data_IF_058183133497
#
_entry.id   IF_058183133497
#
_cell.length_a   1.000
_cell.length_b   1.000
_cell.length_c   1.000
_cell.angle_alpha   90.00
_cell.angle_beta   90.00
_cell.angle_gamma   90.00
#
_symmetry.space_group_name_H-M   'P 1'
#
loop_
_entity.id
_entity.type
_entity.pdbx_description
1 polymer ?
#
# COMPACT_ATOMS: atom_id res chain seq x y z
N UNK A 1 7.76 35.15 -35.05
CA UNK A 1 8.38 34.61 -34.06
C UNK A 1 7.86 33.49 -33.55
N UNK A 2 8.16 32.17 -33.66
CA UNK A 2 7.51 31.51 -33.06
C UNK A 2 7.77 31.56 -31.45
N UNK A 3 6.37 31.16 -30.74
CA UNK A 3 6.72 30.77 -29.53
C UNK A 3 5.66 29.74 -29.28
N UNK A 4 6.00 28.58 -28.90
CA UNK A 4 5.16 27.13 -29.36
C UNK A 4 4.66 26.93 -27.70
N UNK A 5 3.29 26.10 -27.32
CA UNK A 5 2.79 26.01 -26.28
C UNK A 5 3.71 24.98 -25.49
N UNK A 6 4.34 25.80 -24.24
CA UNK A 6 4.76 24.83 -23.03
C UNK A 6 4.03 23.12 -23.22
N UNK A 7 4.63 22.28 -23.92
CA UNK A 7 3.67 21.25 -23.45
C UNK A 7 4.42 21.06 -21.84
N UNK A 8 3.86 21.00 -20.70
CA UNK A 8 3.78 20.56 -19.80
C UNK A 8 3.82 18.94 -19.78
N UNK A 9 4.92 18.57 -19.89
CA UNK A 9 5.12 17.38 -19.19
C UNK A 9 3.95 16.70 -17.98
N UNK A 10 3.12 16.16 -18.06
CA UNK A 10 2.62 15.60 -17.03
C UNK A 10 3.26 14.28 -16.91
N UNK A 11 4.37 14.33 -15.83
CA UNK A 11 4.92 12.93 -15.52
C UNK A 11 3.62 12.46 -14.71
N UNK A 12 2.84 11.44 -14.76
CA UNK A 12 2.35 10.42 -14.07
C UNK A 12 3.17 10.25 -12.94
N UNK A 13 3.32 10.83 -12.30
CA UNK A 13 4.10 10.23 -11.17
C UNK A 13 3.02 9.12 -10.66
N UNK A 14 3.45 8.22 -10.21
CA UNK A 14 2.65 6.81 -9.54
C UNK A 14 2.00 7.45 -8.43
N UNK A 15 0.71 7.62 -8.26
CA UNK A 15 -0.07 8.44 -7.19
C UNK A 15 0.09 7.43 -6.06
N UNK A 16 0.93 7.43 -5.37
CA UNK A 16 1.48 7.03 -3.95
C UNK A 16 -0.08 7.00 -2.74
N UNK A 17 -0.72 6.15 -2.55
CA UNK A 17 -2.13 5.84 -1.45
C UNK A 17 -1.46 5.80 -0.44
N UNK A 18 -2.27 6.30 0.61
CA UNK A 18 -2.30 5.93 2.25
C UNK A 18 -3.59 4.92 2.81
N UNK A 19 -3.07 3.76 3.05
CA UNK A 19 -4.13 3.50 3.86
C UNK A 19 -3.61 2.30 5.01
N UNK A 20 -4.78 1.69 6.15
CA UNK A 20 -4.82 1.07 7.20
C UNK A 20 -4.32 -0.62 6.99
N UNK A 21 -3.49 -1.14 6.82
CA UNK A 21 -3.89 -2.65 6.51
C UNK A 21 -3.03 -3.69 7.62
N UNK A 22 -4.00 -4.93 7.59
CA UNK A 22 -3.42 -5.75 8.71
C UNK A 22 -2.61 -6.73 8.09
N UNK A 23 -1.62 -7.43 8.79
CA UNK A 23 -0.68 -8.84 8.28
C UNK A 23 0.21 -9.34 9.55
N UNK A 24 0.45 -10.23 9.75
CA UNK A 24 1.09 -10.88 10.73
C UNK A 24 2.80 -10.42 10.33
N UNK A 25 2.92 -9.90 11.63
CA UNK A 25 4.08 -9.36 12.22
C UNK A 25 5.13 -10.93 12.40
N UNK A 26 4.99 -11.78 12.53
CA UNK A 26 5.83 -12.99 12.28
C UNK A 26 6.44 -13.46 11.26
N UNK A 27 5.73 -13.35 9.95
CA UNK A 27 6.01 -13.55 8.64
C UNK A 27 7.24 -13.02 8.01
N UNK A 28 8.67 -13.65 7.39
CA UNK A 28 9.30 -12.89 6.67
C UNK A 28 8.40 -11.82 5.84
N UNK A 29 9.80 -10.82 5.36
CA UNK A 29 9.71 -9.58 5.24
C UNK A 29 8.74 -9.16 3.73
N UNK A 30 8.92 -10.60 2.85
CA UNK A 30 8.47 -10.46 1.70
C UNK A 30 6.86 -11.04 1.26
N UNK A 31 7.01 -12.05 2.21
CA UNK A 31 5.32 -12.80 2.70
C UNK A 31 4.48 -11.72 2.96
N UNK A 32 4.83 -10.69 4.08
CA UNK A 32 4.50 -9.76 4.98
C UNK A 32 3.64 -8.55 4.15
N UNK A 33 4.34 -8.03 3.11
CA UNK A 33 4.66 -7.48 2.00
C UNK A 33 3.22 -7.89 1.04
N UNK A 34 3.31 -9.23 0.58
CA UNK A 34 2.28 -10.29 -0.17
C UNK A 34 0.80 -10.10 0.90
N UNK A 35 0.74 -10.09 2.29
CA UNK A 35 -0.52 -10.10 2.96
C UNK A 35 -0.76 -8.72 3.26
N UNK A 36 -0.15 -7.73 2.98
CA UNK A 36 -1.07 -6.48 2.74
C UNK A 36 -1.13 -5.96 1.74
N UNK A 37 -0.09 -6.46 0.45
CA UNK A 37 -1.10 -5.99 -0.58
C UNK A 37 -2.69 -6.49 -0.59
N UNK A 38 -2.21 -7.95 -0.69
CA UNK A 38 -3.73 -8.73 -0.60
C UNK A 38 -5.26 -8.27 0.31
N UNK A 39 -4.47 -7.74 1.68
CA UNK A 39 -5.42 -7.09 2.38
C UNK A 39 -6.11 -5.84 2.24
N UNK A 40 -5.56 -5.28 1.11
CA UNK A 40 -5.91 -3.58 0.58
C UNK A 40 -6.47 -4.04 -0.67
N UNK A 41 -5.94 -4.87 -1.47
CA UNK A 41 -7.07 -5.21 -2.28
C UNK A 41 -8.62 -5.91 -2.50
N UNK A 42 -8.36 -6.57 -1.01
CA UNK A 42 -10.06 -7.18 -0.38
C UNK A 42 -10.37 -6.08 -0.05
N UNK A 43 -10.04 -5.31 0.58
CA UNK A 43 -10.93 -3.85 1.33
C UNK A 43 -11.04 -2.80 0.62
N UNK A 44 -10.59 -2.71 -0.74
CA UNK A 44 -10.61 -1.60 -1.73
C UNK A 44 -11.06 -1.98 -3.19
N UNK A 45 -12.32 -1.81 -3.10
CA UNK A 45 -13.00 -2.29 -4.62
C UNK A 45 -13.20 -1.20 -5.40
N UNK A 46 -12.20 -1.47 -6.52
CA UNK A 46 -11.32 -1.34 -7.48
C UNK A 46 -9.84 -0.78 -7.73
N UNK A 47 -9.27 -1.11 -6.69
CA UNK A 47 -7.84 -1.76 -6.06
C UNK A 47 -7.24 -2.65 -6.80
N UNK A 48 -6.46 -3.17 -7.63
CA UNK A 48 -5.71 -3.85 -8.23
C UNK A 48 -4.24 -3.49 -8.10
N UNK A 49 -3.16 -4.58 -8.10
CA UNK A 49 -1.88 -4.71 -8.61
C UNK A 49 -1.72 -3.79 -7.43
N UNK A 50 -1.53 -4.13 -6.60
CA UNK A 50 -0.80 -3.29 -5.00
C UNK A 50 0.41 -3.80 -5.08
N UNK A 51 1.51 -2.53 -5.00
CA UNK A 51 2.90 -2.62 -4.58
C UNK A 51 2.95 -1.44 -3.72
N UNK A 52 3.44 -1.94 -2.56
CA UNK A 52 3.62 -1.84 -0.89
C UNK A 52 5.24 -0.95 -0.96
N UNK A 53 4.57 0.33 -0.94
CA UNK A 53 6.42 1.57 -1.09
C UNK A 53 6.68 1.04 0.28
N UNK A 54 5.88 1.22 1.44
CA UNK A 54 6.67 1.30 2.94
C UNK A 54 5.26 0.42 3.59
N UNK A 55 5.53 0.13 4.73
CA UNK A 55 4.38 -0.27 5.82
C UNK A 55 5.17 0.01 6.98
N UNK A 56 4.42 0.78 8.42
CA UNK A 56 5.34 1.20 9.48
C UNK A 56 3.92 0.59 10.32
N UNK A 57 4.36 -0.42 11.58
CA UNK A 57 3.78 -1.27 12.31
C UNK A 57 3.26 0.20 13.42
N UNK A 58 2.45 0.26 13.77
CA UNK A 58 1.19 0.86 14.24
C UNK A 58 1.28 0.25 15.56
N UNK A 59 2.21 -0.57 16.31
CA UNK A 59 1.68 -1.18 17.68
C UNK A 59 0.63 -1.77 18.09
N UNK A 60 -0.66 -1.47 16.89
CA UNK A 60 -1.76 -1.92 17.43
C UNK A 60 -1.83 -3.45 16.78
N UNK A 61 -2.68 -4.42 17.61
CA UNK A 61 -2.64 -5.72 17.35
C UNK A 61 -4.25 -6.40 17.38
N UNK A 62 -4.58 -6.79 16.05
CA UNK A 62 -5.47 -7.39 16.12
C UNK A 62 -5.80 -8.75 16.54
N UNK A 63 -6.32 -9.07 17.56
CA UNK A 63 -6.01 -10.41 18.21
C UNK A 63 -7.77 -11.34 18.22
N UNK A 64 -8.33 -10.71 17.55
CA UNK A 64 -9.47 -11.51 16.75
C UNK A 64 -9.36 -12.51 16.84
N UNK A 65 -8.29 -12.85 15.68
CA UNK A 65 -7.99 -14.50 15.36
C UNK A 65 -6.38 -14.62 15.63
N UNK A 66 -5.91 -16.24 15.33
CA UNK A 66 -4.39 -16.77 15.18
C UNK A 66 -4.40 -16.93 13.83
N UNK A 67 -3.28 -16.56 13.65
CA UNK A 67 -2.27 -15.99 13.93
C UNK A 67 -2.40 -14.62 14.81
N UNK A 68 -1.89 -13.78 15.64
CA UNK A 68 -2.43 -12.31 15.90
C UNK A 68 -1.73 -11.56 14.31
N UNK A 69 -2.96 -10.12 14.47
CA UNK A 69 -2.38 -9.63 13.45
C UNK A 69 -1.86 -8.46 13.76
N UNK A 70 -1.09 -7.35 13.06
CA UNK A 70 -0.54 -6.06 13.33
C UNK A 70 -1.50 -5.20 12.46
N UNK A 71 -1.61 -4.15 12.48
CA UNK A 71 -1.77 -2.76 12.12
C UNK A 71 -0.80 -2.32 11.82
N UNK A 72 -0.63 -2.04 10.09
CA UNK A 72 0.10 -1.16 9.78
C UNK A 72 -0.35 0.37 8.72
N UNK A 73 0.35 0.91 9.10
CA UNK A 73 0.26 2.05 8.18
C UNK A 73 0.81 2.25 7.09
N UNK A 74 0.38 1.76 5.86
CA UNK A 74 0.82 1.09 4.70
C UNK A 74 1.18 2.85 3.23
N UNK A 75 1.87 2.99 2.84
CA UNK A 75 2.01 3.11 1.55
C UNK A 75 2.38 2.14 0.23
N UNK A 76 1.11 2.57 -0.79
CA UNK A 76 1.46 1.43 -2.06
C UNK A 76 1.03 2.03 -2.90
N UNK A 77 1.05 2.03 -3.60
CA UNK A 77 0.50 2.53 -5.44
C UNK A 77 -0.14 1.65 -6.29
N UNK A 78 -1.28 1.60 -6.74
CA UNK A 78 -2.22 0.80 -8.07
C UNK A 78 -2.95 1.66 -8.59
#
# INVERSE_FOLDING_TARGET
MRDGPTRGIILRVAQTRRTKALANPAQPHGALLHELERYIEAHNPGVTDVNVVSATDTGQADKSHKPVHHWYQVTYEA
#
